data_IF_403649581479
#
_entry.id   IF_403649581479
#
_cell.length_a   1.000
_cell.length_b   1.000
_cell.length_c   1.000
_cell.angle_alpha   90.00
_cell.angle_beta   90.00
_cell.angle_gamma   90.00
#
_symmetry.space_group_name_H-M   'P 1'
#
loop_
_entity.id
_entity.type
_entity.pdbx_description
1 polymer ?
#
# COMPACT_ATOMS: atom_id res chain seq x y z
N UNK A 1 5.55 13.95 -15.32
CA UNK A 1 5.86 13.40 -14.28
C UNK A 1 5.19 13.82 -13.32
N UNK A 2 4.46 13.42 -12.55
CA UNK A 2 3.86 14.53 -11.04
C UNK A 2 4.89 14.58 -10.12
N UNK A 3 5.38 15.71 -9.60
CA UNK A 3 6.04 16.45 -8.64
C UNK A 3 5.91 15.75 -7.35
N UNK A 4 6.80 15.55 -6.56
CA UNK A 4 6.50 15.50 -4.88
C UNK A 4 5.37 16.37 -4.50
N UNK A 5 5.85 17.84 -4.88
CA UNK A 5 4.95 19.06 -4.04
C UNK A 5 3.46 18.55 -4.83
N UNK A 6 3.38 18.44 -6.18
CA UNK A 6 1.91 17.86 -6.72
C UNK A 6 1.10 16.68 -5.89
N UNK A 7 1.77 16.12 -5.72
CA UNK A 7 1.63 14.35 -4.89
C UNK A 7 1.06 14.80 -3.36
N UNK A 8 1.36 15.98 -2.88
CA UNK A 8 0.98 16.25 -1.65
C UNK A 8 -0.29 17.34 -1.71
N UNK A 9 -0.32 18.04 -2.56
CA UNK A 9 -1.29 18.96 -2.74
C UNK A 9 -3.00 17.66 -2.87
N UNK A 10 -2.28 17.19 -4.28
CA UNK A 10 -3.48 15.78 -4.44
C UNK A 10 -3.60 14.98 -3.42
N UNK A 11 -2.81 14.77 -2.32
CA UNK A 11 -3.13 13.89 -0.87
C UNK A 11 -4.10 14.46 0.09
N UNK A 12 -3.37 15.86 0.10
CA UNK A 12 -3.99 16.80 0.70
C UNK A 12 -5.99 16.90 0.27
N UNK A 13 -6.07 16.59 -1.26
CA UNK A 13 -7.48 17.14 -1.73
C UNK A 13 -8.18 15.69 -1.40
N UNK A 14 -7.54 14.61 -1.21
CA UNK A 14 -8.12 13.27 -2.10
C UNK A 14 -8.44 12.87 -0.02
N UNK A 15 -7.46 13.69 0.80
CA UNK A 15 -7.66 13.56 2.21
C UNK A 15 -9.39 14.08 3.05
N UNK A 16 -9.39 15.29 2.53
CA UNK A 16 -10.68 15.77 2.60
C UNK A 16 -11.98 15.19 1.80
N UNK A 17 -11.83 14.47 0.97
CA UNK A 17 -12.96 14.18 0.33
C UNK A 17 -13.03 12.39 1.26
N UNK A 18 -11.98 11.83 1.72
CA UNK A 18 -12.28 10.76 2.71
C UNK A 18 -12.64 11.26 3.94
N UNK A 19 -12.38 12.46 4.32
CA UNK A 19 -13.12 13.26 5.90
C UNK A 19 -14.54 13.29 5.60
N UNK A 20 -14.85 13.72 4.21
CA UNK A 20 -16.23 13.83 4.12
C UNK A 20 -17.59 12.67 4.21
N UNK A 21 -17.12 11.80 3.10
CA UNK A 21 -17.16 10.36 3.18
C UNK A 21 -17.64 9.95 4.16
N UNK A 22 -16.37 9.15 5.03
CA UNK A 22 -16.12 8.77 6.65
C UNK A 22 -16.85 9.25 7.67
N UNK A 23 -16.67 10.80 7.60
CA UNK A 23 -17.12 11.80 9.59
C UNK A 23 -18.75 12.28 8.90
N UNK A 24 -18.62 12.70 7.92
CA UNK A 24 -20.13 13.27 7.35
C UNK A 24 -21.21 12.56 6.97
N UNK A 25 -20.89 11.67 6.05
CA UNK A 25 -22.12 11.33 5.67
C UNK A 25 -21.62 9.48 6.02
N UNK A 26 -21.00 9.35 7.51
CA UNK A 26 -20.55 7.78 7.97
C UNK A 26 -20.55 6.77 7.09
N UNK A 27 -19.83 7.01 5.78
CA UNK A 27 -19.52 5.64 4.87
C UNK A 27 -18.32 4.73 5.90
N UNK A 28 -18.69 3.90 5.63
CA UNK A 28 -17.92 2.71 6.53
C UNK A 28 -16.26 3.36 5.42
N UNK A 29 -15.33 3.47 5.59
CA UNK A 29 -13.93 3.43 5.29
C UNK A 29 -13.44 2.44 4.72
N UNK A 30 -13.89 0.40 4.66
CA UNK A 30 -13.77 -0.25 3.57
C UNK A 30 -14.46 0.17 2.06
N UNK A 31 -15.83 0.83 2.31
CA UNK A 31 -16.49 1.39 0.96
C UNK A 31 -16.11 2.16 0.10
N UNK A 32 -15.10 2.79 0.56
CA UNK A 32 -14.16 3.97 -0.09
C UNK A 32 -12.93 3.23 -0.45
N UNK A 33 -12.85 1.88 -1.06
CA UNK A 33 -11.50 1.39 -1.05
C UNK A 33 -10.81 2.16 -2.22
N UNK A 34 -11.09 2.79 -3.14
CA UNK A 34 -10.64 3.44 -4.17
C UNK A 34 -10.16 4.68 -3.74
N UNK A 35 -10.54 5.48 -3.08
CA UNK A 35 -10.13 6.80 -2.55
C UNK A 35 -8.68 6.29 -1.19
N UNK A 36 -8.97 5.49 -0.79
CA UNK A 36 -8.01 4.86 0.69
C UNK A 36 -6.75 4.42 -0.54
N UNK A 37 -7.12 3.98 -1.71
CA UNK A 37 -5.77 3.37 -2.40
C UNK A 37 -5.06 3.96 -2.83
N UNK A 38 -5.75 5.10 -3.70
CA UNK A 38 -5.01 6.36 -4.63
C UNK A 38 -4.24 6.81 -2.82
N UNK A 39 -5.02 7.39 -2.10
CA UNK A 39 -4.11 8.24 -1.28
C UNK A 39 -3.24 7.23 -0.51
N UNK A 40 -2.93 6.32 -0.40
CA UNK A 40 -2.35 5.02 -0.36
C UNK A 40 -0.49 4.92 -1.46
N UNK A 41 -0.76 4.83 -2.47
CA UNK A 41 -0.40 5.53 -3.51
C UNK A 41 0.69 6.46 -3.16
N UNK A 42 -0.01 8.08 -3.14
CA UNK A 42 0.15 9.07 -2.75
C UNK A 42 1.22 9.07 -1.44
N UNK A 43 0.47 8.73 -0.63
CA UNK A 43 1.53 8.10 1.07
C UNK A 43 2.54 7.87 0.58
N UNK A 44 2.71 6.18 -0.30
CA UNK A 44 4.01 5.42 -0.36
C UNK A 44 4.91 6.17 -1.32
N UNK A 45 4.10 7.26 -2.83
CA UNK A 45 5.53 8.33 -2.97
C UNK A 45 5.83 9.10 -2.04
N UNK A 46 5.19 9.92 -1.13
CA UNK A 46 6.01 10.38 -0.13
C UNK A 46 6.82 10.20 0.74
N UNK A 47 6.40 8.90 1.12
CA UNK A 47 7.29 8.24 2.34
C UNK A 47 8.98 7.74 1.67
N UNK A 48 8.78 7.30 0.51
CA UNK A 48 9.86 7.21 -0.03
C UNK A 48 10.86 8.07 -1.22
N UNK A 49 9.88 9.25 -1.00
CA UNK A 49 10.29 10.24 -2.02
C UNK A 49 10.30 9.51 -3.25
N UNK A 50 9.48 9.18 -4.33
CA UNK A 50 9.38 8.25 -5.37
C UNK A 50 8.40 9.20 -5.72
N UNK A 51 8.43 8.62 -7.12
CA UNK A 51 7.34 9.01 -8.00
C UNK A 51 6.24 7.70 -8.33
N UNK A 52 4.82 8.44 -8.75
CA UNK A 52 3.69 7.68 -9.10
C UNK A 52 4.35 6.99 -10.34
N UNK A 53 3.83 5.57 -10.90
CA UNK A 53 4.02 4.76 -12.32
C UNK A 53 2.85 5.66 -13.22
N UNK A 54 2.73 6.22 -13.98
CA UNK A 54 2.48 7.04 -14.99
C UNK A 54 2.20 6.40 -16.28
N UNK A 55 1.97 4.98 -16.34
CA UNK A 55 1.60 4.31 -17.68
C UNK A 55 0.27 3.83 -17.36
N UNK A 56 -0.74 4.34 -18.11
CA UNK A 56 -2.41 3.99 -18.09
C UNK A 56 -2.29 2.63 -18.51
N UNK A 57 -2.92 1.12 -17.79
CA UNK A 57 -2.70 -0.06 -17.97
C UNK A 57 -1.28 -0.49 -17.06
N UNK A 58 -0.54 0.23 -16.42
CA UNK A 58 0.75 0.40 -15.62
C UNK A 58 0.58 -1.18 -15.14
N UNK A 59 1.17 -2.43 -15.49
CA UNK A 59 1.02 -3.30 -14.66
C UNK A 59 1.75 -3.83 -13.35
N UNK A 60 1.30 -3.88 -12.59
CA UNK A 60 2.03 -4.74 -10.91
C UNK A 60 2.37 -3.67 -9.75
N UNK A 61 2.77 -2.88 -10.43
CA UNK A 61 3.27 -1.59 -9.07
C UNK A 61 2.84 -0.38 -9.37
N UNK A 62 3.06 0.61 -8.26
CA UNK A 62 2.16 2.14 -7.96
C UNK A 62 3.37 2.89 -7.67
N UNK A 63 4.62 2.75 -7.75
CA UNK A 63 5.36 3.57 -7.37
C UNK A 63 6.38 3.68 -7.65
N UNK A 64 7.66 3.89 -8.40
CA UNK A 64 8.57 3.83 -8.67
C UNK A 64 9.67 5.03 -7.22
N UNK A 65 11.04 4.40 -6.54
CA UNK A 65 11.64 4.63 -5.85
C UNK A 65 12.22 5.50 -6.87
N UNK A 66 13.70 6.49 -6.33
CA UNK A 66 14.49 6.90 -7.16
C UNK A 66 16.19 6.33 -6.92
N UNK A 67 15.83 5.12 -6.70
CA UNK A 67 17.09 3.77 -7.02
C UNK A 67 16.22 3.08 -8.09
N UNK A 68 14.80 3.47 -8.88
CA UNK A 68 14.67 2.57 -9.45
C UNK A 68 13.76 0.95 -9.33
N UNK A 69 13.37 0.98 -7.88
CA UNK A 69 13.18 -0.21 -7.79
C UNK A 69 11.52 0.81 -7.83
N UNK A 70 10.79 -0.63 -8.01
CA UNK A 70 9.08 -0.83 -7.79
C UNK A 70 8.48 -1.74 -6.71
N UNK A 71 7.49 -0.36 -6.64
CA UNK A 71 7.02 -0.55 -5.55
C UNK A 71 5.31 -0.86 -5.38
N UNK A 72 4.82 -2.15 -5.11
CA UNK A 72 3.54 -2.53 -4.98
C UNK A 72 2.76 -2.10 -4.02
N UNK A 73 1.87 -1.18 -3.83
CA UNK A 73 1.20 -0.70 -2.64
C UNK A 73 0.25 -1.30 -2.42
N UNK A 74 -0.65 -1.75 -1.13
CA UNK A 74 -1.46 -2.29 -0.87
C UNK A 74 -2.29 -1.63 0.51
N UNK A 75 -3.36 -0.89 -0.10
CA UNK A 75 -4.26 -0.26 0.99
C UNK A 75 -5.16 -1.06 1.56
N UNK A 76 -5.53 -0.93 3.10
CA UNK A 76 -6.51 -1.52 3.95
C UNK A 76 -7.26 -0.78 4.60
N UNK A 77 -8.45 -0.79 5.01
CA UNK A 77 -9.01 0.17 6.21
C UNK A 77 -9.46 -1.15 7.55
N UNK A 78 -8.85 -2.40 7.04
CA UNK A 78 -9.37 -3.60 7.81
C UNK A 78 -8.29 -3.59 9.16
N UNK A 79 -8.81 -3.61 10.28
CA UNK A 79 -7.91 -3.86 11.68
C UNK A 79 -7.02 -5.47 11.31
N UNK A 80 -8.35 -6.02 10.90
CA UNK A 80 -7.41 -7.57 10.77
C UNK A 80 -7.63 -7.97 9.64
N UNK A 81 -7.10 -9.49 9.44
CA UNK A 81 -7.43 -10.11 8.26
C UNK A 81 -6.31 -10.17 7.69
N UNK A 82 -6.38 -9.90 5.81
CA UNK A 82 -5.34 -10.15 5.01
C UNK A 82 -5.25 -9.38 4.05
N UNK A 83 -4.40 -9.28 3.29
CA UNK A 83 -4.12 -8.39 1.82
C UNK A 83 -3.26 -9.67 0.94
N UNK A 84 -3.92 -9.11 -0.23
CA UNK A 84 -4.08 -9.71 -1.59
C UNK A 84 -2.70 -9.57 -2.48
N UNK A 85 -1.85 -10.61 -2.52
CA UNK A 85 -0.75 -10.33 -3.66
C UNK A 85 -0.85 -11.11 -4.29
N UNK A 86 -0.68 -10.70 -6.21
CA UNK A 86 -0.78 -11.36 -6.86
C UNK A 86 -0.09 -12.07 -7.46
N UNK A 87 -0.37 -13.32 -7.45
CA UNK A 87 0.95 -14.15 -7.96
C UNK A 87 1.19 -13.81 -9.56
N UNK A 88 0.31 -12.81 -10.61
CA UNK A 88 0.49 -12.55 -11.74
C UNK A 88 1.53 -11.58 -11.95
N UNK A 89 1.81 -10.51 -11.06
CA UNK A 89 2.45 -9.74 -10.73
C UNK A 89 3.34 -9.00 -9.92
N UNK A 90 3.22 -10.31 -8.81
CA UNK A 90 4.62 -10.45 -7.94
C UNK A 90 6.07 -10.51 -8.51
N UNK A 91 6.24 -11.00 -9.84
CA UNK A 91 7.60 -11.02 -10.73
C UNK A 91 7.95 -9.22 -11.05
N UNK A 92 7.01 -8.28 -11.02
CA UNK A 92 6.84 -7.28 -11.55
C UNK A 92 7.43 -6.47 -10.69
N UNK A 93 7.66 -6.70 -9.64
CA UNK A 93 7.40 -5.68 -8.43
C UNK A 93 8.76 -6.12 -7.54
N UNK A 94 9.76 -5.34 -6.89
CA UNK A 94 10.84 -5.38 -6.05
C UNK A 94 10.51 -5.07 -4.42
N UNK A 95 9.45 -4.19 -3.84
CA UNK A 95 9.27 -3.87 -2.99
C UNK A 95 7.52 -4.69 -2.59
N UNK A 96 6.82 -4.79 -1.29
CA UNK A 96 5.89 -4.35 -1.08
C UNK A 96 5.03 -3.30 -0.12
N UNK A 97 4.50 -1.73 -0.28
CA UNK A 97 4.34 -1.46 0.78
C UNK A 97 2.95 -1.72 0.86
N UNK A 98 2.56 -2.21 2.44
CA UNK A 98 1.05 -2.49 3.05
C UNK A 98 0.87 -1.43 4.09
N UNK A 99 -0.39 0.01 3.61
CA UNK A 99 -0.86 0.78 4.38
C UNK A 99 -1.37 0.59 4.80
N UNK A 100 -2.38 1.10 6.25
CA UNK A 100 -3.32 0.73 7.18
C UNK A 100 -4.24 1.92 7.08
N UNK A 101 -5.52 2.27 6.42
CA UNK A 101 -6.31 3.59 7.15
C UNK A 101 -6.99 3.37 8.63
N UNK A 102 -6.91 3.66 9.35
CA UNK A 102 -7.77 3.48 10.84
C UNK A 102 -7.87 5.10 11.15
N UNK A 103 -8.89 5.47 11.64
CA UNK A 103 -9.79 6.15 12.88
C UNK A 103 -9.19 7.81 12.11
N UNK A 104 -9.08 8.02 10.36
CA UNK A 104 -8.80 9.33 10.08
C UNK A 104 -7.07 9.35 9.65
N UNK A 105 -6.48 8.40 9.70
CA UNK A 105 -4.88 8.19 9.60
C UNK A 105 -4.22 7.15 8.41
N UNK A 106 -3.54 7.27 8.01
CA UNK A 106 -2.95 6.89 7.29
C UNK A 106 -1.59 6.16 8.52
N UNK A 107 -0.72 4.96 8.23
CA UNK A 107 0.33 4.22 9.05
C UNK A 107 0.69 2.87 8.03
N UNK A 108 2.32 2.71 7.39
CA UNK A 108 3.01 1.88 7.67
C UNK A 108 3.04 0.70 8.21
N UNK A 109 1.83 -0.45 7.97
CA UNK A 109 2.16 -1.77 8.54
C UNK A 109 3.46 -2.76 7.91
N UNK A 110 3.76 -2.72 6.77
CA UNK A 110 5.04 -3.27 6.28
C UNK A 110 5.72 -2.26 5.00
N UNK A 111 6.80 -2.30 4.82
CA UNK A 111 7.40 -1.97 3.93
C UNK A 111 8.74 -2.81 3.40
N UNK A 112 8.99 -3.71 2.72
CA UNK A 112 10.16 -4.24 2.27
C UNK A 112 9.61 -5.31 1.13
N UNK A 113 11.00 -5.99 1.17
CA UNK A 113 11.13 -6.98 -0.67
C UNK A 113 9.96 -7.78 -0.41
N UNK A 114 9.38 -7.90 -1.73
CA UNK A 114 8.38 -8.59 -2.03
C UNK A 114 8.30 -10.29 -1.47
N UNK A 115 9.58 -10.57 -2.14
CA UNK A 115 9.63 -12.33 -1.59
C UNK A 115 9.98 -12.41 -0.34
N UNK A 116 10.21 -11.48 0.80
CA UNK A 116 10.20 -11.85 2.22
C UNK A 116 8.75 -11.70 2.13
N UNK A 117 7.71 -11.23 1.94
CA UNK A 117 6.46 -11.00 1.95
C UNK A 117 5.47 -12.31 1.59
N UNK A 118 5.72 -12.77 0.35
CA UNK A 118 5.02 -13.63 -0.84
C UNK A 118 5.42 -15.20 0.59
N UNK A 119 6.94 -15.06 0.87
CA UNK A 119 7.41 -16.38 1.42
C UNK A 119 6.61 -16.49 2.86
N UNK A 120 6.39 -15.50 3.35
CA UNK A 120 5.07 -14.87 4.81
C UNK A 120 3.54 -15.36 4.46
N UNK A 121 3.52 -15.04 3.13
CA UNK A 121 1.93 -15.47 3.15
C UNK A 121 1.36 -16.55 2.83
N UNK A 122 -0.05 -16.72 3.11
CA UNK A 122 -0.30 -18.44 2.70
C UNK A 122 -1.12 -18.13 0.93
N UNK A 123 -0.73 -19.06 0.34
CA UNK A 123 -1.02 -18.85 -1.25
C UNK A 123 -2.34 -20.31 -1.23
N UNK A 124 -3.47 -19.24 -1.64
CA UNK A 124 -5.19 -19.66 -2.06
C UNK A 124 -5.30 -20.15 -3.19
N UNK A 125 -5.47 -21.34 -3.69
CA UNK A 125 -5.29 -21.83 -4.85
C UNK A 125 -6.86 -21.86 -5.71
N UNK A 126 -8.05 -21.30 -5.02
CA UNK A 126 -9.06 -21.08 -5.44
C UNK A 126 -8.62 -19.77 -6.28
N UNK A 127 -8.39 -18.89 -5.38
CA UNK A 127 -8.30 -17.72 -5.62
C UNK A 127 -7.07 -17.14 -6.77
N UNK A 128 -5.95 -18.20 -6.83
CA UNK A 128 -4.80 -17.89 -7.58
C UNK A 128 -3.99 -16.93 -7.16
N UNK A 129 -3.80 -16.70 -6.03
CA UNK A 129 -2.81 -15.18 -5.17
C UNK A 129 -2.55 -15.98 -4.08
N UNK A 130 -1.52 -14.77 -3.34
CA UNK A 130 -1.15 -14.79 -2.16
C UNK A 130 -1.61 -13.77 -0.97
N UNK A 131 -1.79 -14.28 0.00
CA UNK A 131 -2.95 -13.77 1.10
C UNK A 131 -1.90 -13.49 2.10
N UNK A 132 -1.66 -12.43 2.52
CA UNK A 132 -0.55 -12.17 3.81
C UNK A 132 -1.04 -11.28 4.81
N UNK A 133 -1.90 -12.51 6.14
CA UNK A 133 -2.39 -11.62 6.95
C UNK A 133 -1.67 -10.72 7.86
N UNK A 134 -2.09 -9.26 8.24
CA UNK A 134 -1.91 -8.27 8.43
C UNK A 134 -0.96 -8.23 9.80
N UNK A 135 -1.27 -9.37 10.89
CA UNK A 135 -0.38 -9.39 12.12
C UNK A 135 0.76 -10.03 12.13
N UNK A 136 0.75 -10.89 10.68
CA UNK A 136 1.87 -11.59 10.31
C UNK A 136 2.94 -10.12 9.44
N UNK A 137 2.49 -9.24 8.43
CA UNK A 137 3.05 -8.26 7.98
C UNK A 137 3.66 -7.38 9.28
N UNK A 138 3.01 -7.17 10.45
CA UNK A 138 3.32 -6.63 11.02
C UNK A 138 4.71 -6.68 12.18
N UNK A 139 4.14 -7.98 12.65
CA UNK A 139 5.66 -9.50 12.75
C UNK A 139 7.21 -9.30 11.98
N UNK A 140 6.90 -9.14 10.36
CA UNK A 140 8.25 -9.04 9.42
C UNK A 140 8.43 -7.69 9.67
N UNK A 141 7.72 -6.44 9.64
CA UNK A 141 8.63 -5.22 9.83
C UNK A 141 9.19 -4.76 11.18
N UNK A 142 8.79 -5.26 12.07
CA UNK A 142 9.48 -5.45 13.36
C UNK A 142 10.73 -6.31 13.27
N UNK A 143 10.70 -7.79 12.77
CA UNK A 143 12.09 -8.37 13.01
C UNK A 143 12.74 -7.06 12.16
N UNK A 144 12.27 -6.83 10.89
CA UNK A 144 13.74 -6.04 10.43
C UNK A 144 14.25 -4.84 10.99
N UNK A 145 13.66 -3.99 11.67
CA UNK A 145 14.19 -3.48 12.46
C UNK A 145 14.91 -3.47 13.46
N UNK A 146 15.10 -4.57 14.17
CA UNK A 146 15.64 -4.96 15.49
C UNK A 146 17.22 -5.55 14.69
N UNK A 147 17.32 -6.02 13.72
CA UNK A 147 18.04 -6.75 12.89
C UNK A 147 19.29 -5.43 12.07
N UNK A 148 19.20 -3.99 12.18
CA UNK A 148 19.80 -2.82 12.13
C UNK A 148 20.39 -2.07 13.19
N UNK A 149 20.26 -2.90 14.30
CA UNK A 149 20.70 -2.43 15.67
C UNK A 149 21.90 -3.07 16.12
#
# INVERSE_FOLDING_TARGET
MISTEQIKILYDKYLELIKLEVNIFGVKPTEVRHLIGRLGEFYCALEVSGTLAHTPNQHGFDVICKNGRRISVKTTAQKTGFVPISSKTVHLVDDLMIIQYLDGKFSTVYYGGIKTAVEAARFYEQVGNFELDIAKARKLALTKNTSRV
#
